data_IF_219971186104
#
_entry.id   IF_219971186104
#
_cell.length_a   1.000
_cell.length_b   1.000
_cell.length_c   1.000
_cell.angle_alpha   90.00
_cell.angle_beta   90.00
_cell.angle_gamma   90.00
#
_symmetry.space_group_name_H-M   'P 1'
#
loop_
_entity.id
_entity.type
_entity.pdbx_description
1 polymer ?
#
# COMPACT_ATOMS: atom_id res chain seq x y z
N UNK A 1 -19.66 -0.84 11.71
CA UNK A 1 -18.86 -0.02 11.13
C UNK A 1 -19.18 0.95 11.92
N UNK A 2 -18.19 2.13 12.97
CA UNK A 2 -18.56 3.05 13.50
C UNK A 2 -17.26 4.07 12.72
N UNK A 3 -18.26 5.09 11.97
CA UNK A 3 -17.67 6.04 10.72
C UNK A 3 -16.33 6.75 11.35
N UNK A 4 -16.17 6.89 13.04
CA UNK A 4 -15.88 7.68 13.31
C UNK A 4 -14.48 7.02 12.90
N UNK A 5 -14.34 5.43 13.92
CA UNK A 5 -13.21 4.56 13.90
C UNK A 5 -12.62 4.18 12.66
N UNK A 6 -13.69 4.16 11.27
CA UNK A 6 -13.39 3.54 9.84
C UNK A 6 -12.20 5.29 9.47
N UNK A 7 -13.01 6.72 9.88
CA UNK A 7 -12.20 7.70 9.03
C UNK A 7 -10.77 7.98 9.73
N UNK A 8 -10.93 7.60 11.13
CA UNK A 8 -9.68 7.97 11.85
C UNK A 8 -8.71 6.67 11.50
N UNK A 9 -8.83 5.72 11.78
CA UNK A 9 -8.14 4.60 11.31
C UNK A 9 -7.46 5.03 10.03
N UNK A 10 -8.51 5.19 8.78
CA UNK A 10 -8.46 5.19 7.63
C UNK A 10 -6.99 6.33 7.01
N UNK A 11 -7.23 7.49 7.66
CA UNK A 11 -6.31 8.75 7.89
C UNK A 11 -4.88 7.98 8.43
N UNK A 12 -4.80 7.86 9.48
CA UNK A 12 -4.00 6.89 9.68
C UNK A 12 -2.80 6.18 8.84
N UNK A 13 -3.55 5.59 8.53
CA UNK A 13 -3.17 4.33 6.89
C UNK A 13 -2.57 5.46 6.14
N UNK A 14 -3.41 6.18 6.02
CA UNK A 14 -3.12 6.84 4.50
C UNK A 14 -1.67 8.13 4.52
N UNK A 15 -1.80 8.33 5.60
CA UNK A 15 -0.10 9.04 6.33
C UNK A 15 1.06 8.17 6.24
N UNK A 16 0.33 6.59 6.81
CA UNK A 16 1.63 5.67 6.41
C UNK A 16 1.82 4.89 5.42
N UNK A 17 0.83 5.00 4.10
CA UNK A 17 1.19 4.77 2.51
C UNK A 17 1.91 5.69 1.84
N UNK A 18 1.95 6.65 2.37
CA UNK A 18 2.19 8.10 1.92
C UNK A 18 4.01 7.83 2.29
N UNK A 19 4.10 7.70 3.20
CA UNK A 19 5.49 8.15 3.45
C UNK A 19 6.49 6.93 3.54
N UNK A 20 5.50 5.04 4.11
CA UNK A 20 6.19 3.64 3.77
C UNK A 20 6.54 4.20 1.93
N UNK A 21 5.39 4.48 1.10
CA UNK A 21 5.62 4.39 -0.14
C UNK A 21 6.65 5.26 -0.56
N UNK A 22 7.23 6.55 -0.02
CA UNK A 22 8.31 7.27 -0.37
C UNK A 22 9.64 6.47 0.23
N UNK A 23 9.21 5.62 1.08
CA UNK A 23 10.88 5.00 1.55
C UNK A 23 11.03 3.88 1.08
N UNK A 24 9.85 2.80 0.83
CA UNK A 24 10.49 1.67 -0.15
C UNK A 24 10.56 2.01 -1.61
N UNK A 25 9.77 2.48 -2.05
CA UNK A 25 10.31 3.10 -3.83
C UNK A 25 10.75 4.33 -4.05
N UNK A 26 11.25 5.08 -3.33
CA UNK A 26 11.63 6.37 -3.87
C UNK A 26 13.25 6.13 -3.16
N UNK A 27 13.64 5.22 -2.10
CA UNK A 27 14.70 5.02 -1.36
C UNK A 27 15.33 3.59 -1.89
N UNK A 28 14.53 2.71 -1.65
CA UNK A 28 15.20 1.42 -0.79
C UNK A 28 15.12 0.53 -2.01
N UNK A 29 13.97 0.64 -2.89
CA UNK A 29 13.97 0.18 -4.28
C UNK A 29 14.39 0.89 -5.65
N UNK A 30 14.41 2.25 -5.15
CA UNK A 30 14.61 3.47 -6.33
C UNK A 30 15.60 3.04 -7.27
N UNK A 31 16.92 2.46 -6.76
CA UNK A 31 17.93 2.08 -7.82
C UNK A 31 17.77 0.93 -8.67
N UNK A 32 17.38 -0.10 -7.90
CA UNK A 32 17.06 -1.32 -8.33
C UNK A 32 15.96 -1.37 -9.57
N UNK A 33 14.94 -0.50 -9.19
CA UNK A 33 14.29 -0.41 -10.28
C UNK A 33 14.53 -0.05 -11.61
N UNK A 34 15.28 0.86 -11.52
CA UNK A 34 15.81 2.01 -12.58
C UNK A 34 16.77 1.20 -13.20
N UNK A 35 17.54 0.36 -12.82
CA UNK A 35 18.45 -0.90 -13.58
C UNK A 35 17.48 -2.24 -13.89
N UNK A 36 16.46 -2.36 -13.86
CA UNK A 36 15.44 -3.38 -14.43
C UNK A 36 14.11 -2.49 -15.30
N UNK A 37 14.19 -1.62 -16.19
CA UNK A 37 13.03 -1.25 -16.71
C UNK A 37 12.28 -2.04 -17.60
N UNK A 38 11.04 -1.78 -17.69
CA UNK A 38 10.24 -2.32 -18.59
C UNK A 38 10.76 -1.75 -20.40
N UNK A 39 10.34 -2.61 -21.22
CA UNK A 39 10.43 -1.97 -22.56
C UNK A 39 10.36 -0.67 -23.24
N UNK A 40 9.33 0.02 -22.41
CA UNK A 40 8.70 0.84 -22.46
C UNK A 40 9.03 2.63 -22.15
N UNK A 41 9.72 3.40 -23.07
CA UNK A 41 10.16 4.34 -22.35
C UNK A 41 8.94 5.30 -21.97
N UNK A 42 9.59 6.59 -21.50
CA UNK A 42 8.13 7.73 -21.01
C UNK A 42 7.73 7.23 -20.65
N UNK A 43 7.80 6.56 -19.60
CA UNK A 43 6.05 5.78 -18.63
C UNK A 43 5.74 7.39 -17.35
N UNK A 44 7.37 7.50 -17.39
CA UNK A 44 7.06 8.63 -15.93
C UNK A 44 6.68 9.76 -15.98
N UNK A 45 5.75 10.81 -15.20
CA UNK A 45 5.81 12.09 -14.86
C UNK A 45 7.09 12.67 -14.76
N UNK A 46 7.32 13.85 -15.76
CA UNK A 46 8.46 14.78 -15.15
C UNK A 46 8.13 15.99 -14.10
N UNK A 47 6.95 16.11 -13.72
CA UNK A 47 6.05 16.42 -12.83
C UNK A 47 5.10 15.53 -11.99
N UNK A 48 5.52 15.42 -10.74
CA UNK A 48 4.31 15.15 -9.73
C UNK A 48 2.80 15.78 -9.50
N UNK A 49 1.89 15.48 -9.65
CA UNK A 49 0.60 15.30 -9.75
C UNK A 49 0.39 15.42 -7.93
N UNK A 50 0.49 15.81 -7.03
CA UNK A 50 0.56 15.81 -5.61
C UNK A 50 -0.79 15.56 -5.61
N UNK A 51 -1.76 16.35 -5.80
CA UNK A 51 -3.18 15.77 -4.89
C UNK A 51 -3.93 14.20 -5.17
N UNK A 52 -3.03 14.11 -6.52
CA UNK A 52 -3.84 12.46 -6.75
C UNK A 52 -2.95 11.71 -6.18
N UNK A 53 -1.66 12.04 -5.70
CA UNK A 53 -0.66 11.06 -5.09
C UNK A 53 -0.97 10.97 -3.06
N UNK A 54 -1.54 12.12 -3.18
CA UNK A 54 -1.68 12.24 -1.22
C UNK A 54 -3.66 11.41 -1.58
N UNK A 55 -4.21 12.02 -2.23
CA UNK A 55 -5.48 11.10 -2.52
C UNK A 55 -5.69 9.47 -2.95
N UNK A 56 -4.61 9.45 -3.37
CA UNK A 56 -4.21 7.51 -3.77
C UNK A 56 -3.70 6.93 -2.41
N UNK A 57 -2.99 7.51 -1.49
CA UNK A 57 -2.67 7.19 -0.49
C UNK A 57 -3.55 6.96 0.47
N UNK A 58 -4.16 8.16 0.98
CA UNK A 58 -5.37 8.26 1.86
C UNK A 58 -6.78 7.37 1.58
N UNK A 59 -6.76 6.60 0.19
CA UNK A 59 -7.47 5.80 -0.16
C UNK A 59 -7.12 4.31 -0.31
N UNK A 60 -5.84 4.11 -0.12
CA UNK A 60 -5.07 2.92 0.22
C UNK A 60 -5.08 2.68 2.00
N UNK A 61 -5.13 3.46 2.30
CA UNK A 61 -5.52 3.61 4.41
C UNK A 61 -7.14 3.84 4.52
N UNK A 62 -8.09 4.02 3.26
CA UNK A 62 -9.39 3.94 3.81
C UNK A 62 -9.98 2.56 3.38
N UNK A 63 -9.53 2.10 2.40
CA UNK A 63 -9.69 0.65 2.01
C UNK A 63 -9.39 -0.71 3.26
N UNK A 64 -8.23 -0.29 3.59
CA UNK A 64 -7.78 -1.10 4.73
C UNK A 64 -8.85 -0.99 6.26
N UNK A 65 -8.99 0.38 6.30
CA UNK A 65 -9.86 1.26 7.34
C UNK A 65 -11.52 0.10 6.87
N UNK A 66 -11.59 0.51 6.01
CA UNK A 66 -12.81 -0.36 5.80
C UNK A 66 -12.86 -2.08 6.16
N UNK A 67 -11.87 -2.68 5.55
CA UNK A 67 -11.71 -4.21 5.53
C UNK A 67 -11.82 -4.61 6.84
N UNK A 68 -10.76 -3.64 7.85
CA UNK A 68 -10.29 -4.38 9.20
C UNK A 68 -11.74 -3.74 10.11
N UNK A 69 -12.36 -3.09 9.67
CA UNK A 69 -13.68 -2.62 10.29
C UNK A 69 -15.06 -3.27 9.97
N UNK A 70 -15.18 -3.45 8.74
CA UNK A 70 -16.30 -3.89 8.39
C UNK A 70 -16.52 -5.68 8.10
N UNK A 71 -14.79 -6.41 7.56
CA UNK A 71 -15.42 -7.42 6.88
C UNK A 71 -14.46 -8.41 8.09
N UNK A 72 -13.35 -7.97 9.21
CA UNK A 72 -12.74 -8.72 9.89
C UNK A 72 -12.93 -8.51 11.39
N UNK A 73 -13.16 -7.54 11.58
CA UNK A 73 -12.90 -6.48 13.69
C UNK A 73 -11.88 -6.60 13.90
N UNK A 74 -10.66 -6.39 13.04
CA UNK A 74 -9.30 -6.25 13.62
C UNK A 74 -8.85 -5.16 14.50
N UNK A 75 -8.52 -5.23 15.05
CA UNK A 75 -8.30 -4.02 16.16
C UNK A 75 -6.40 -4.19 17.19
N UNK A 76 -5.53 -5.30 16.43
CA UNK A 76 -4.54 -5.28 16.56
C UNK A 76 -3.35 -5.02 15.59
N UNK A 77 -1.85 -4.78 16.24
CA UNK A 77 -1.26 -4.47 15.26
C UNK A 77 -0.56 -6.01 14.64
N UNK A 78 -0.69 -6.71 15.26
CA UNK A 78 -0.13 -8.21 14.45
C UNK A 78 -0.91 -8.54 13.63
N UNK A 79 -2.58 -8.52 13.79
CA UNK A 79 -3.10 -8.83 12.53
C UNK A 79 -3.91 -8.38 11.61
N UNK A 80 -3.49 -6.67 12.06
CA UNK A 80 -3.70 -5.39 10.69
C UNK A 80 -2.08 -6.00 9.76
N UNK A 81 -0.98 -6.71 10.41
CA UNK A 81 0.39 -6.36 9.64
C UNK A 81 0.32 -7.69 8.96
N UNK A 82 -0.39 -9.06 9.32
CA UNK A 82 -0.05 -9.86 8.83
C UNK A 82 -1.41 -9.89 7.74
N UNK A 83 -3.05 -9.25 7.96
CA UNK A 83 -3.70 -8.84 6.69
C UNK A 83 -3.23 -7.99 5.87
N UNK A 84 -2.78 -7.07 6.41
CA UNK A 84 -1.47 -6.12 5.44
C UNK A 84 -0.54 -6.82 4.14
N UNK A 85 0.11 -7.62 4.65
CA UNK A 85 1.10 -7.92 4.14
C UNK A 85 0.60 -9.34 3.60
N UNK A 86 -0.76 -10.07 3.65
CA UNK A 86 -1.31 -10.63 2.49
C UNK A 86 -2.07 -10.20 1.59
N UNK A 87 -2.24 -8.72 1.75
CA UNK A 87 -3.32 -8.00 0.84
C UNK A 87 -2.50 -7.75 0.11
N UNK A 88 -1.20 -6.99 0.27
CA UNK A 88 -0.30 -6.65 -0.78
C UNK A 88 0.58 -7.31 -1.30
N UNK A 89 0.36 -8.73 -1.11
CA UNK A 89 0.89 -9.70 -1.80
C UNK A 89 -0.10 -9.81 -2.68
N UNK A 90 -1.28 -10.05 -2.32
CA UNK A 90 -2.58 -10.60 -3.74
C UNK A 90 -2.55 -9.56 -4.78
N UNK A 91 -2.64 -8.14 -3.91
CA UNK A 91 -2.61 -7.18 -5.38
C UNK A 91 -1.72 -6.74 -6.01
N UNK A 92 -0.67 -6.88 -5.58
CA UNK A 92 0.61 -6.68 -5.96
C UNK A 92 0.80 -7.51 -7.39
N UNK A 93 0.71 -9.10 -6.90
CA UNK A 93 0.59 -9.67 -7.60
C UNK A 93 -0.69 -9.93 -8.92
N UNK A 94 -1.77 -9.21 -8.72
CA UNK A 94 -3.12 -9.35 -9.52
C UNK A 94 -2.33 -7.72 -10.46
N UNK A 95 -2.18 -7.15 -9.94
CA UNK A 95 -1.78 -5.76 -10.63
C UNK A 95 -0.91 -6.04 -11.74
N UNK A 96 0.24 -6.21 -11.15
CA UNK A 96 1.56 -6.43 -11.90
C UNK A 96 1.86 -7.60 -12.95
N UNK A 97 1.32 -8.68 -12.24
CA UNK A 97 0.70 -9.83 -13.87
C UNK A 97 0.30 -9.48 -14.95
N UNK A 98 -0.86 -8.89 -14.63
CA UNK A 98 -1.83 -8.46 -15.63
C UNK A 98 -1.06 -7.08 -16.60
N UNK A 99 -1.01 -6.26 -15.50
CA UNK A 99 -0.18 -5.17 -16.40
C UNK A 99 1.72 -5.66 -17.17
N UNK A 100 1.86 -6.71 -16.76
CA UNK A 100 3.05 -7.73 -17.72
C UNK A 100 2.81 -8.45 -18.76
N UNK A 101 1.60 -9.08 -18.82
CA UNK A 101 0.86 -9.67 -19.54
C UNK A 101 -0.70 -8.57 -20.68
N UNK A 102 -0.20 -7.19 -20.36
CA UNK A 102 -0.93 -6.28 -21.17
C UNK A 102 0.06 -5.08 -21.97
N UNK A 103 1.42 -4.95 -21.31
CA UNK A 103 1.80 -3.87 -21.18
C UNK A 103 3.46 -4.50 -21.40
N UNK A 104 4.25 -3.32 -21.67
CA UNK A 104 5.72 -3.52 -21.81
C UNK A 104 6.57 -3.12 -20.77
N UNK A 105 5.32 -2.08 -19.65
CA UNK A 105 6.34 -1.10 -18.26
C UNK A 105 7.10 -1.45 -17.12
N UNK A 106 6.64 -2.86 -17.40
CA UNK A 106 7.45 -3.58 -16.43
C UNK A 106 8.15 -4.86 -16.45
N UNK A 107 8.98 -4.92 -16.21
CA UNK A 107 9.88 -5.99 -16.48
C UNK A 107 9.74 -7.15 -14.87
N UNK A 108 9.92 -8.47 -15.03
CA UNK A 108 9.82 -9.62 -14.32
C UNK A 108 10.69 -9.44 -13.00
N UNK A 109 11.72 -8.79 -13.24
CA UNK A 109 12.85 -8.48 -12.04
C UNK A 109 12.10 -7.33 -11.20
N UNK A 110 11.59 -6.28 -11.90
CA UNK A 110 10.39 -5.62 -11.21
C UNK A 110 9.37 -5.59 -10.19
N UNK A 111 9.21 -6.48 -11.23
CA UNK A 111 7.70 -7.61 -10.31
C UNK A 111 8.46 -7.85 -9.13
N UNK A 112 9.08 -8.65 -9.31
CA UNK A 112 9.81 -9.28 -8.11
C UNK A 112 10.13 -8.46 -6.97
N UNK A 113 10.67 -7.56 -7.20
CA UNK A 113 11.11 -6.62 -6.23
C UNK A 113 9.32 -5.55 -5.88
N UNK A 114 8.82 -5.38 -6.56
CA UNK A 114 7.55 -4.73 -6.28
C UNK A 114 6.96 -5.44 -5.63
N UNK A 115 6.39 -6.88 -5.34
CA UNK A 115 5.87 -7.64 -4.50
C UNK A 115 6.46 -7.72 -3.41
N UNK A 116 7.81 -7.99 -3.43
CA UNK A 116 8.36 -8.14 -1.74
C UNK A 116 8.24 -6.75 -1.32
N UNK A 117 8.17 -5.18 -1.70
CA UNK A 117 7.99 -4.12 -1.59
C UNK A 117 6.58 -3.53 -0.73
N UNK A 118 5.77 -4.22 -1.52
CA UNK A 118 4.17 -4.14 -1.33
C UNK A 118 3.80 -5.40 -0.05
N UNK A 119 4.42 -6.45 -0.13
CA UNK A 119 4.21 -6.72 1.18
C UNK A 119 4.62 -6.01 2.26
N UNK A 120 6.00 -5.43 2.50
CA UNK A 120 6.64 -4.70 3.50
C UNK A 120 5.17 -3.50 4.14
N UNK A 121 5.24 -2.98 2.66
CA UNK A 121 4.29 -1.45 3.03
C UNK A 121 2.76 -1.44 3.24
N UNK A 122 2.34 -2.64 2.49
CA UNK A 122 1.05 -2.97 2.78
C UNK A 122 0.84 -3.53 4.67
N UNK A 123 2.06 -4.08 4.83
CA UNK A 123 1.76 -4.73 6.49
C UNK A 123 2.38 -3.97 7.39
N UNK A 124 3.20 -2.80 7.11
CA UNK A 124 3.10 -1.79 8.29
C UNK A 124 1.65 -0.36 8.08
N UNK A 125 1.37 -0.46 6.73
CA UNK A 125 -0.27 0.41 6.53
C UNK A 125 -1.40 -0.53 7.80
N UNK A 126 -1.38 -1.64 7.16
CA UNK A 126 -2.08 -2.36 7.89
C UNK A 126 -1.75 -2.60 9.78
N UNK A 127 -0.60 -2.58 9.86
CA UNK A 127 -0.60 -2.74 11.26
C UNK A 127 -1.10 -1.50 11.99
N UNK A 128 -0.75 -0.21 11.66
CA UNK A 128 -1.38 1.39 11.54
C UNK A 128 -2.23 1.18 12.00
N UNK A 129 -3.12 0.77 10.86
CA UNK A 129 -4.99 1.04 10.71
C UNK A 129 -5.51 0.10 11.98
N UNK A 130 -4.78 -1.67 12.38
CA UNK A 130 -4.90 -1.81 12.89
C UNK A 130 -5.06 -1.79 14.43
N UNK A 131 -4.13 -0.97 14.59
CA UNK A 131 -3.41 -0.11 15.67
C UNK A 131 -4.34 1.18 15.72
N UNK A 132 -4.54 2.03 15.05
CA UNK A 132 -5.67 3.10 15.35
C UNK A 132 -7.16 2.91 15.60
N UNK A 133 -7.51 1.05 14.67
CA UNK A 133 -9.04 0.63 15.36
C UNK A 133 -8.93 0.41 16.92
N UNK A 134 -7.64 0.10 17.34
CA UNK A 134 -8.28 -0.18 18.88
C UNK A 134 -8.06 0.81 19.76
N UNK A 135 -8.04 2.12 19.50
CA UNK A 135 -8.17 3.25 20.34
C UNK A 135 -9.41 3.30 21.19
N UNK A 136 -10.83 3.22 20.66
CA UNK A 136 -12.13 3.42 21.08
C UNK A 136 -12.90 1.61 21.88
N UNK A 137 -11.46 0.76 22.54
CA UNK A 137 -11.67 -1.03 22.86
C UNK A 137 -11.28 -0.52 24.76
N UNK A 138 -10.34 0.42 24.74
CA UNK A 138 -9.97 0.38 25.98
C UNK A 138 -11.53 0.62 27.12
N UNK A 139 -11.54 -0.54 28.23
CA UNK A 139 -12.35 -0.46 29.07
C UNK A 139 -13.08 0.74 29.92
#
# INVERSE_FOLDING_TARGET
MNIQKFLVSGIVGGIVSFFMGWLVYGIVLMDYMNQHPGTAGNINRTEMVWWALILGNLFSGLTFSYIWNKWTNITTIAAGAMGGAVLGLLFALSFDLTMYGTSTILSLNAIGADVIGSIVLNAVVGAAVGWANSWGNKA
#
